data_IF_419743481508
#
_entry.id   IF_419743481508
#
_cell.length_a   1.000
_cell.length_b   1.000
_cell.length_c   1.000
_cell.angle_alpha   90.00
_cell.angle_beta   90.00
_cell.angle_gamma   90.00
#
_symmetry.space_group_name_H-M   'P 1'
#
loop_
_entity.id
_entity.type
_entity.pdbx_description
1 polymer ?
#
# COMPACT_ATOMS: atom_id res chain seq x y z
N UNK A 1 14.86 17.97 -19.87
CA UNK A 1 13.76 17.19 -19.92
C UNK A 1 14.50 15.69 -19.46
N UNK A 2 14.09 14.75 -18.17
CA UNK A 2 14.74 13.24 -17.72
C UNK A 2 14.09 12.78 -18.92
N UNK A 3 15.45 12.20 -19.72
CA UNK A 3 14.84 11.37 -20.93
C UNK A 3 14.53 9.74 -20.67
N UNK A 4 13.29 9.21 -20.26
CA UNK A 4 12.62 8.62 -20.64
C UNK A 4 13.46 6.89 -21.05
N UNK A 5 14.02 7.44 -22.37
CA UNK A 5 14.87 6.73 -23.14
C UNK A 5 15.83 5.85 -22.39
N UNK A 6 16.14 6.71 -22.02
CA UNK A 6 18.12 6.53 -20.91
C UNK A 6 18.07 5.18 -20.40
N UNK A 7 16.78 5.14 -19.63
CA UNK A 7 16.08 3.66 -18.73
C UNK A 7 16.19 2.63 -19.50
N UNK A 8 15.29 2.84 -20.82
CA UNK A 8 15.06 1.27 -21.57
C UNK A 8 16.45 1.15 -22.22
N UNK A 9 17.02 1.96 -22.47
CA UNK A 9 18.46 1.42 -23.11
C UNK A 9 19.63 0.96 -22.31
N UNK A 10 19.19 0.53 -20.69
CA UNK A 10 20.29 -0.18 -19.83
C UNK A 10 19.41 -1.69 -19.87
N UNK A 11 20.31 -2.44 -20.23
CA UNK A 11 20.50 -3.34 -20.84
C UNK A 11 19.37 -4.67 -19.47
N UNK A 12 19.53 -4.66 -18.20
CA UNK A 12 18.39 -5.35 -17.11
C UNK A 12 17.41 -4.59 -17.01
N UNK A 13 17.55 -3.14 -17.13
CA UNK A 13 16.15 -2.43 -17.01
C UNK A 13 14.31 -2.85 -17.45
N UNK A 14 14.40 -3.09 -18.73
CA UNK A 14 13.74 -3.58 -19.46
C UNK A 14 12.98 -4.65 -18.53
N UNK A 15 13.83 -5.89 -18.95
CA UNK A 15 13.13 -7.51 -18.41
C UNK A 15 13.00 -6.88 -16.52
N UNK A 16 13.22 -5.92 -15.78
CA UNK A 16 13.14 -6.37 -14.92
C UNK A 16 11.73 -5.21 -14.59
N UNK A 17 11.36 -4.32 -15.21
CA UNK A 17 10.56 -3.30 -15.36
C UNK A 17 9.17 -4.14 -15.42
N UNK A 18 9.01 -5.20 -17.06
CA UNK A 18 8.42 -6.28 -17.09
C UNK A 18 8.18 -7.27 -16.12
N UNK A 19 9.16 -7.67 -15.66
CA UNK A 19 8.79 -8.78 -14.41
C UNK A 19 8.10 -8.15 -13.63
N UNK A 20 8.30 -6.89 -13.10
CA UNK A 20 7.48 -5.81 -11.87
C UNK A 20 6.18 -5.94 -12.43
N UNK A 21 6.05 -5.54 -14.01
CA UNK A 21 4.48 -5.18 -14.65
C UNK A 21 3.79 -6.62 -14.22
N UNK A 22 4.45 -7.66 -15.05
CA UNK A 22 3.56 -8.90 -15.42
C UNK A 22 3.19 -9.53 -13.77
N UNK A 23 4.16 -9.44 -12.77
CA UNK A 23 3.77 -9.61 -11.34
C UNK A 23 2.91 -9.00 -10.72
N UNK A 24 2.57 -7.56 -11.10
CA UNK A 24 1.46 -7.03 -10.28
C UNK A 24 0.39 -7.09 -11.17
N UNK A 25 0.13 -7.08 -12.28
CA UNK A 25 -1.26 -7.60 -12.43
C UNK A 25 -1.65 -8.70 -12.98
N UNK A 26 -0.71 -9.91 -12.71
CA UNK A 26 -0.81 -11.60 -11.85
C UNK A 26 -1.43 -11.34 -10.73
N UNK A 27 -1.09 -10.68 -9.51
CA UNK A 27 -1.56 -10.33 -8.46
C UNK A 27 -2.89 -9.50 -8.75
N UNK A 28 -3.37 -8.52 -9.45
CA UNK A 28 -4.52 -7.90 -9.22
C UNK A 28 -5.72 -8.97 -9.79
N UNK A 29 -5.42 -9.77 -10.92
CA UNK A 29 -5.97 -10.78 -11.51
C UNK A 29 -6.27 -11.93 -11.05
N UNK A 30 -5.21 -12.39 -10.17
CA UNK A 30 -5.66 -13.41 -9.38
C UNK A 30 -6.38 -13.27 -7.90
N UNK A 31 -5.69 -12.58 -7.41
CA UNK A 31 -6.48 -12.00 -6.12
C UNK A 31 -7.94 -11.16 -6.50
N UNK A 32 -8.46 -11.15 -7.37
CA UNK A 32 -9.89 -11.02 -7.32
C UNK A 32 -10.68 -11.89 -7.57
N UNK A 33 -9.71 -12.68 -8.85
CA UNK A 33 -10.49 -13.96 -9.16
C UNK A 33 -10.64 -14.97 -7.92
N UNK A 34 -9.53 -15.26 -7.21
CA UNK A 34 -9.81 -15.96 -5.53
C UNK A 34 -10.59 -15.66 -4.87
N UNK A 35 -10.25 -14.20 -4.53
CA UNK A 35 -11.84 -13.68 -3.37
C UNK A 35 -12.93 -14.30 -4.41
N UNK A 36 -13.26 -13.78 -5.61
CA UNK A 36 -14.73 -14.52 -5.71
C UNK A 36 -15.14 -15.82 -5.83
N UNK A 37 -14.14 -16.29 -5.99
CA UNK A 37 -14.01 -18.33 -5.83
C UNK A 37 -14.60 -18.42 -4.36
N UNK A 38 -13.34 -17.42 -3.64
CA UNK A 38 -13.88 -18.18 -2.43
C UNK A 38 -15.13 -17.44 -1.70
N UNK A 39 -15.62 -16.08 -2.06
CA UNK A 39 -17.32 -16.21 -2.13
C UNK A 39 -17.97 -16.65 -2.86
N UNK A 40 -17.90 -17.04 -3.50
CA UNK A 40 -19.12 -17.72 -4.49
C UNK A 40 -19.06 -19.02 -3.78
N UNK A 41 -18.11 -19.94 -3.47
CA UNK A 41 -17.72 -20.96 -2.58
C UNK A 41 -18.35 -21.07 -1.03
N UNK A 42 -17.87 -20.10 -0.41
CA UNK A 42 -18.62 -20.33 0.89
C UNK A 42 -19.51 -19.09 1.00
N UNK A 43 -19.65 -18.13 0.65
CA UNK A 43 -20.67 -17.10 0.85
C UNK A 43 -20.55 -16.15 2.27
N UNK A 44 -19.03 -15.90 2.56
CA UNK A 44 -18.17 -15.79 3.56
C UNK A 44 -17.56 -14.37 3.08
N UNK A 45 -17.95 -13.12 3.88
CA UNK A 45 -17.39 -12.06 3.36
C UNK A 45 -16.31 -11.71 3.73
N UNK A 46 -15.84 -12.52 4.86
CA UNK A 46 -14.88 -12.61 5.90
C UNK A 46 -13.13 -13.12 5.22
N UNK A 47 -14.23 -14.34 4.66
CA UNK A 47 -13.36 -15.36 3.72
C UNK A 47 -12.68 -14.92 2.45
N UNK A 48 -13.70 -14.11 2.18
CA UNK A 48 -13.21 -13.49 0.36
C UNK A 48 -12.27 -12.29 0.72
N UNK A 49 -12.38 -11.42 1.99
CA UNK A 49 -11.55 -10.67 1.99
C UNK A 49 -10.19 -10.92 2.54
N UNK A 50 -9.94 -11.68 3.31
CA UNK A 50 -8.97 -12.66 3.61
C UNK A 50 -8.35 -13.10 2.44
N UNK A 51 -9.23 -14.08 1.73
CA UNK A 51 -8.29 -14.19 0.59
C UNK A 51 -7.47 -13.18 -0.48
N UNK A 52 -8.28 -12.11 -0.42
CA UNK A 52 -7.80 -10.38 -1.23
C UNK A 52 -6.61 -10.21 -0.61
N UNK A 53 -6.63 -9.43 0.90
CA UNK A 53 -5.89 -9.03 1.54
C UNK A 53 -4.90 -9.87 2.90
N UNK A 54 -5.47 -10.76 2.82
CA UNK A 54 -4.93 -11.73 4.56
C UNK A 54 -3.20 -11.93 3.79
N UNK A 55 -2.53 -12.69 2.60
CA UNK A 55 -1.24 -12.15 2.29
C UNK A 55 -0.44 -11.12 2.88
N UNK A 56 -1.31 -9.97 3.34
CA UNK A 56 -0.67 -8.63 3.87
C UNK A 56 0.01 -8.83 4.91
N UNK A 57 -0.79 -9.99 6.14
CA UNK A 57 -0.57 -9.81 7.34
C UNK A 57 0.43 -11.26 7.00
N UNK A 58 1.21 -11.90 6.59
CA UNK A 58 1.65 -12.70 6.16
C UNK A 58 3.11 -12.24 5.82
N UNK A 59 2.34 -11.27 4.95
CA UNK A 59 3.80 -10.58 4.33
C UNK A 59 4.45 -9.45 5.37
N UNK A 60 3.56 -9.27 6.35
CA UNK A 60 4.26 -8.41 7.66
C UNK A 60 5.30 -9.23 8.43
N UNK A 61 4.72 -10.12 8.70
CA UNK A 61 5.45 -11.52 9.69
C UNK A 61 6.64 -12.12 8.80
N UNK A 62 6.97 -11.93 7.50
CA UNK A 62 8.08 -12.27 6.53
C UNK A 62 8.80 -11.31 6.64
N UNK A 63 8.32 -10.11 6.43
CA UNK A 63 9.15 -8.80 6.98
C UNK A 63 9.90 -8.46 7.70
N UNK A 64 9.59 -9.05 9.40
CA UNK A 64 10.13 -9.26 10.20
C UNK A 64 11.13 -10.17 10.69
N UNK A 65 11.00 -11.23 10.09
CA UNK A 65 11.76 -12.04 10.09
C UNK A 65 12.23 -12.77 8.60
N UNK A 66 12.05 -12.85 7.74
CA UNK A 66 13.34 -12.52 5.76
C UNK A 66 13.64 -11.20 5.66
N UNK A 67 13.40 -10.27 6.32
CA UNK A 67 13.44 -9.43 4.94
C UNK A 67 14.96 -9.51 4.85
N UNK A 68 15.87 -9.81 5.90
CA UNK A 68 17.44 -9.55 5.62
C UNK A 68 17.66 -10.63 4.97
N UNK A 69 17.37 -12.17 4.41
CA UNK A 69 17.56 -12.89 3.74
C UNK A 69 17.60 -12.37 2.12
N UNK A 70 16.47 -11.22 2.08
CA UNK A 70 16.78 -10.68 0.83
C UNK A 70 18.18 -10.16 0.45
N UNK A 71 18.99 -9.37 1.07
CA UNK A 71 20.37 -9.43 0.58
C UNK A 71 21.27 -10.33 0.05
N UNK A 72 20.82 -11.64 1.09
CA UNK A 72 21.99 -12.54 0.58
C UNK A 72 21.08 -13.84 -0.27
N UNK A 73 20.09 -13.38 -1.36
CA UNK A 73 19.94 -14.38 -2.18
C UNK A 73 20.49 -14.01 -3.50
N UNK A 74 21.22 -14.25 -4.54
CA UNK A 74 21.39 -13.96 -5.79
C UNK A 74 19.80 -13.40 -6.40
N UNK A 75 20.07 -12.24 -6.80
CA UNK A 75 18.98 -11.30 -6.94
C UNK A 75 18.27 -12.22 -8.43
N UNK A 76 19.07 -12.45 -9.20
CA UNK A 76 17.72 -13.23 -10.36
C UNK A 76 17.32 -14.68 -10.25
N UNK A 77 18.02 -15.44 -9.16
CA UNK A 77 17.16 -16.53 -8.81
C UNK A 77 15.98 -16.33 -7.92
N UNK A 78 16.42 -15.65 -6.85
CA UNK A 78 15.23 -14.88 -6.01
C UNK A 78 14.05 -14.43 -6.93
N UNK A 79 14.10 -13.77 -7.81
CA UNK A 79 13.00 -12.61 -8.43
C UNK A 79 12.66 -13.58 -9.47
N UNK A 80 13.10 -15.10 -9.69
CA UNK A 80 12.61 -15.73 -10.84
C UNK A 80 12.23 -17.10 -9.52
N UNK A 81 12.47 -17.61 -8.74
CA UNK A 81 12.38 -18.31 -7.62
C UNK A 81 10.62 -17.83 -7.19
N UNK A 82 10.67 -16.64 -6.34
CA UNK A 82 9.43 -15.98 -5.95
C UNK A 82 8.30 -15.72 -6.94
N UNK A 83 8.78 -15.96 -8.34
CA UNK A 83 7.70 -15.62 -8.88
C UNK A 83 7.34 -16.76 -9.92
N UNK A 84 8.16 -17.60 -9.97
CA UNK A 84 8.19 -19.29 -10.13
C UNK A 84 7.06 -19.85 -8.63
N UNK A 85 7.23 -19.82 -7.75
CA UNK A 85 6.52 -20.04 -6.53
C UNK A 85 5.17 -19.45 -6.29
N UNK A 86 5.36 -18.34 -6.48
CA UNK A 86 3.64 -17.81 -7.29
C UNK A 86 2.88 -18.38 -8.18
N UNK A 87 3.35 -18.48 -9.01
CA UNK A 87 2.94 -19.38 -10.15
C UNK A 87 2.79 -20.41 -9.86
N UNK A 88 3.27 -21.34 -8.74
CA UNK A 88 2.57 -22.87 -8.70
C UNK A 88 1.64 -22.74 -7.88
N UNK A 89 1.99 -21.99 -6.49
CA UNK A 89 0.94 -21.74 -5.42
C UNK A 89 -0.76 -21.25 -6.00
N UNK A 90 -0.52 -20.31 -6.64
CA UNK A 90 -1.89 -19.63 -7.91
C UNK A 90 -2.09 -20.40 -8.60
N UNK A 91 -1.59 -21.70 -8.89
CA UNK A 91 -2.28 -22.52 -9.94
C UNK A 91 -2.82 -23.46 -8.92
N UNK A 92 -2.07 -24.25 -7.67
CA UNK A 92 -2.87 -24.68 -6.79
C UNK A 92 -4.39 -24.18 -6.73
N UNK A 93 -4.31 -22.85 -5.93
CA UNK A 93 -5.39 -22.57 -5.74
C UNK A 93 -6.73 -22.30 -6.74
N UNK A 94 -6.10 -22.83 -8.12
CA UNK A 94 -7.31 -22.94 -8.90
C UNK A 94 -8.09 -24.80 -8.89
N UNK A 95 -7.81 -25.49 -8.61
CA UNK A 95 -7.71 -26.67 -8.02
C UNK A 95 -8.83 -27.07 -7.69
N UNK A 96 -9.64 -27.57 -8.13
CA UNK A 96 -11.56 -27.48 -7.48
C UNK A 96 -11.38 -28.47 -5.99
N UNK A 97 -12.11 -27.92 -5.46
CA UNK A 97 -12.45 -29.16 -4.02
C UNK A 97 -11.70 -28.83 -3.03
N UNK A 98 -10.69 -27.79 -3.36
CA UNK A 98 -9.58 -27.55 -1.99
C UNK A 98 -10.16 -26.94 -0.74
N UNK A 99 -9.88 -27.57 0.06
CA UNK A 99 -10.32 -26.97 1.54
C UNK A 99 -9.95 -25.92 1.65
N UNK A 100 -10.65 -24.79 2.34
CA UNK A 100 -10.51 -23.89 2.98
C UNK A 100 -8.93 -23.45 3.54
N UNK A 101 -8.54 -24.37 4.36
CA UNK A 101 -7.33 -24.54 5.36
C UNK A 101 -6.18 -24.43 4.28
N UNK A 102 -6.44 -25.14 3.27
CA UNK A 102 -4.92 -25.14 2.46
C UNK A 102 -5.39 -23.95 1.27
N UNK A 103 -6.23 -23.37 1.18
CA UNK A 103 -6.47 -21.91 0.08
C UNK A 103 -5.39 -21.32 1.11
N UNK A 104 -5.99 -20.96 2.50
CA UNK A 104 -5.20 -20.15 3.21
C UNK A 104 -3.84 -20.14 3.66
N UNK A 105 -3.42 -21.48 3.76
CA UNK A 105 -1.82 -21.72 4.08
C UNK A 105 -0.88 -21.20 2.58
N UNK A 106 -1.27 -21.84 1.81
CA UNK A 106 -0.92 -21.07 0.32
C UNK A 106 -0.62 -19.89 0.64
N UNK A 107 -1.93 -19.14 0.49
CA UNK A 107 -1.58 -17.54 0.48
C UNK A 107 -0.94 -17.31 1.90
N UNK A 108 -0.47 -17.72 2.69
CA UNK A 108 0.12 -17.38 3.84
C UNK A 108 1.52 -17.60 3.45
N UNK A 109 1.75 -18.66 2.86
CA UNK A 109 3.27 -19.39 2.41
C UNK A 109 3.38 -18.01 1.27
N UNK A 110 2.66 -17.46 0.05
CA UNK A 110 2.75 -16.69 -0.87
C UNK A 110 3.01 -15.21 -0.35
N UNK A 111 2.35 -14.58 0.66
CA UNK A 111 2.91 -13.70 2.07
C UNK A 111 3.89 -13.58 2.19
N UNK A 112 4.63 -14.63 2.96
CA UNK A 112 5.93 -14.53 3.24
C UNK A 112 6.55 -14.62 2.06
N UNK A 113 6.77 -15.17 1.05
CA UNK A 113 7.39 -14.95 -0.09
C UNK A 113 7.29 -13.57 -0.79
N UNK A 114 6.00 -13.16 -0.52
CA UNK A 114 6.11 -11.43 -0.74
C UNK A 114 7.02 -10.16 -0.33
N UNK A 115 7.54 -10.39 0.83
CA UNK A 115 8.26 -9.82 1.70
C UNK A 115 9.77 -10.05 1.39
N UNK A 116 10.16 -11.05 0.86
CA UNK A 116 11.34 -10.90 0.24
C UNK A 116 11.68 -10.29 -1.24
N UNK A 117 10.90 -10.30 -1.89
CA UNK A 117 10.10 -9.25 -3.23
C UNK A 117 10.85 -7.83 -3.47
N UNK A 118 10.36 -7.04 -2.55
CA UNK A 118 10.47 -5.90 -2.48
C UNK A 118 11.73 -5.77 -2.45
N UNK A 119 12.49 -6.13 -1.29
CA UNK A 119 13.96 -5.78 -1.50
C UNK A 119 15.09 -5.95 -2.11
N UNK A 120 14.68 -7.38 -2.58
CA UNK A 120 15.31 -7.73 -4.05
C UNK A 120 15.29 -6.99 -5.26
N UNK A 121 14.01 -6.54 -5.47
CA UNK A 121 13.84 -5.66 -6.79
C UNK A 121 14.38 -4.61 -6.39
N UNK A 122 14.02 -3.88 -5.55
CA UNK A 122 14.85 -2.39 -5.36
C UNK A 122 16.34 -2.35 -5.49
N UNK A 123 16.82 -3.35 -4.78
CA UNK A 123 18.28 -3.36 -4.48
C UNK A 123 19.01 -3.60 -6.46
N UNK A 124 18.19 -4.49 -6.77
CA UNK A 124 18.78 -5.06 -8.34
C UNK A 124 18.59 -3.84 -8.97
N UNK A 125 17.75 -2.32 -8.43
CA UNK A 125 17.08 -1.44 -9.61
C UNK A 125 18.24 -0.52 -9.34
N UNK A 126 18.85 -0.29 -8.47
CA UNK A 126 19.76 -0.01 -7.24
C UNK A 126 21.34 -0.01 -8.07
N UNK A 127 21.13 -1.10 -8.24
CA UNK A 127 22.52 -1.34 -9.08
C UNK A 127 22.67 -1.45 -10.44
N UNK A 128 21.56 -1.57 -11.27
CA UNK A 128 21.41 -1.24 -12.84
C UNK A 128 21.50 -0.17 -12.88
N UNK A 129 21.17 1.03 -11.96
CA UNK A 129 20.82 2.04 -12.66
C UNK A 129 22.19 2.87 -12.30
N UNK A 130 22.21 3.67 -12.87
CA UNK A 130 23.26 5.10 -12.34
C UNK A 130 22.71 6.16 -11.40
N UNK A 131 23.39 6.22 -9.94
CA UNK A 131 22.61 7.00 -8.89
C UNK A 131 22.01 8.23 -9.52
N UNK A 132 21.83 9.20 -10.86
CA UNK A 132 21.51 10.13 -11.59
C UNK A 132 20.35 9.86 -11.83
N UNK A 133 19.92 8.41 -12.08
CA UNK A 133 18.59 7.89 -12.90
C UNK A 133 17.74 6.86 -11.61
N UNK A 134 18.39 7.30 -10.80
CA UNK A 134 17.53 5.61 -10.05
C UNK A 134 16.14 6.36 -9.62
N UNK A 135 16.51 7.87 -8.90
CA UNK A 135 14.85 8.17 -8.79
C UNK A 135 13.49 8.24 -9.54
N UNK A 136 14.55 8.51 -11.11
CA UNK A 136 13.82 8.20 -12.22
C UNK A 136 13.40 6.66 -12.71
N UNK A 137 13.91 5.78 -12.49
CA UNK A 137 14.11 4.55 -12.76
C UNK A 137 12.54 3.85 -11.89
N UNK A 138 12.99 4.54 -10.30
CA UNK A 138 11.84 4.36 -9.53
C UNK A 138 10.52 4.97 -9.50
N UNK A 139 10.26 6.12 -10.23
CA UNK A 139 9.34 6.55 -10.31
C UNK A 139 8.20 6.19 -11.69
N UNK A 140 9.20 5.08 -12.59
CA UNK A 140 8.78 4.68 -13.65
C UNK A 140 8.06 3.36 -13.08
N UNK A 141 8.60 2.58 -12.13
CA UNK A 141 8.25 1.55 -11.58
C UNK A 141 7.23 1.24 -10.90
N UNK A 142 7.35 2.14 -10.25
CA UNK A 142 6.06 2.84 -9.53
C UNK A 142 4.69 3.47 -10.16
N UNK A 143 4.49 3.75 -11.36
CA UNK A 143 3.69 4.02 -12.34
C UNK A 143 3.06 3.22 -13.16
N UNK A 144 4.35 2.24 -13.36
CA UNK A 144 3.55 0.94 -13.90
C UNK A 144 2.92 0.13 -13.06
N UNK A 145 3.19 0.00 -11.66
CA UNK A 145 2.50 -0.70 -10.66
C UNK A 145 1.37 0.00 -10.74
N UNK A 146 0.47 1.45 -10.73
CA UNK A 146 -0.12 1.59 -10.74
C UNK A 146 -1.31 1.22 -11.75
N UNK A 147 -0.61 1.79 -13.04
CA UNK A 147 -1.54 1.04 -14.29
C UNK A 147 -1.56 0.02 -14.62
N UNK A 148 -0.63 -1.41 -13.98
CA UNK A 148 -1.00 -2.36 -13.88
C UNK A 148 -2.21 -2.87 -12.99
N UNK A 149 -1.94 -2.35 -11.96
CA UNK A 149 -3.28 -2.61 -11.32
C UNK A 149 -5.03 -2.14 -11.73
N UNK A 150 -5.09 -0.93 -12.42
CA UNK A 150 -5.95 -0.36 -12.80
C UNK A 150 -6.46 -1.47 -14.01
N UNK A 151 -5.52 -1.73 -14.77
CA UNK A 151 -5.66 -2.42 -16.30
C UNK A 151 -5.90 -3.95 -15.34
N UNK A 152 -4.97 -4.60 -14.74
CA UNK A 152 -5.31 -6.12 -14.01
C UNK A 152 -6.70 -6.19 -13.47
N UNK A 153 -7.14 -5.14 -12.72
CA UNK A 153 -8.64 -4.89 -11.95
C UNK A 153 -9.28 -5.07 -12.92
N UNK A 154 -9.28 -4.50 -14.07
CA UNK A 154 -10.39 -4.18 -14.84
C UNK A 154 -10.29 -5.53 -15.77
N UNK A 155 -9.12 -6.11 -15.98
CA UNK A 155 -9.18 -7.26 -16.99
C UNK A 155 -9.22 -8.75 -16.00
N UNK A 156 -9.20 -8.56 -14.99
CA UNK A 156 -9.31 -9.73 -13.60
C UNK A 156 -11.36 -9.53 -13.73
N UNK A 157 -11.81 -8.32 -13.72
CA UNK A 157 -12.95 -8.50 -14.22
C UNK A 157 -13.85 -8.48 -15.30
N UNK A 158 -12.93 -9.04 -16.48
CA UNK A 158 -13.72 -9.17 -17.39
C UNK A 158 -13.39 -10.44 -17.62
N UNK A 159 -12.40 -10.85 -17.37
CA UNK A 159 -11.95 -12.95 -16.96
C UNK A 159 -13.07 -13.42 -16.20
N UNK A 160 -13.19 -13.12 -15.11
CA UNK A 160 -14.04 -13.55 -14.52
C UNK A 160 -15.80 -13.79 -15.26
N UNK A 161 -16.11 -12.96 -15.86
CA UNK A 161 -17.19 -12.65 -16.97
C UNK A 161 -17.34 -13.26 -17.82
N UNK A 162 -16.10 -13.61 -18.71
CA UNK A 162 -15.91 -14.57 -19.79
C UNK A 162 -15.43 -15.73 -19.84
N UNK A 163 -14.46 -16.31 -18.34
CA UNK A 163 -14.16 -17.41 -18.45
C UNK A 163 -14.57 -18.26 -17.11
N UNK A 164 -14.39 -17.64 -15.97
CA UNK A 164 -15.27 -18.06 -14.90
C UNK A 164 -14.04 -16.94 -13.60
N UNK A 165 -14.01 -17.48 -12.48
CA UNK A 165 -13.22 -17.16 -11.38
C UNK A 165 -11.51 -17.65 -11.45
N UNK A 166 -12.05 -18.78 -11.26
CA UNK A 166 -11.12 -19.50 -11.91
C UNK A 166 -10.37 -19.79 -13.11
N UNK A 167 -10.67 -19.62 -14.05
CA UNK A 167 -10.13 -18.75 -15.50
C UNK A 167 -9.44 -17.42 -15.09
N UNK A 168 -9.60 -16.92 -14.06
CA UNK A 168 -9.33 -15.98 -13.55
C UNK A 168 -7.54 -15.84 -13.16
N UNK A 169 -7.34 -16.66 -12.14
CA UNK A 169 -6.82 -17.20 -11.50
C UNK A 169 -5.62 -18.14 -12.03
N UNK A 170 -5.99 -18.92 -13.08
CA UNK A 170 -5.27 -19.53 -14.21
C UNK A 170 -4.38 -18.35 -14.78
N UNK A 171 -4.84 -17.79 -15.44
CA UNK A 171 -4.68 -16.14 -16.50
C UNK A 171 -3.49 -16.11 -15.28
N UNK A 172 -4.03 -15.56 -14.50
CA UNK A 172 -2.92 -14.99 -13.34
C UNK A 172 -1.47 -15.93 -12.95
N UNK A 173 -1.70 -17.09 -12.66
CA UNK A 173 -0.31 -18.29 -12.48
C UNK A 173 0.18 -18.19 -14.12
N UNK A 174 -0.08 -18.17 -15.18
CA UNK A 174 -0.11 -18.10 -16.28
C UNK A 174 1.11 -16.74 -16.31
N UNK A 175 0.72 -15.53 -15.90
CA UNK A 175 1.47 -14.12 -15.96
C UNK A 175 2.52 -14.22 -14.95
N UNK A 176 2.10 -15.19 -13.75
CA UNK A 176 3.62 -15.29 -12.79
C UNK A 176 4.93 -16.14 -13.03
N UNK A 177 4.16 -17.06 -14.27
CA UNK A 177 5.48 -17.92 -14.82
C UNK A 177 5.82 -16.97 -16.07
N UNK A 178 5.05 -15.83 -16.39
CA UNK A 178 5.70 -15.19 -17.74
C UNK A 178 7.25 -14.57 -16.89
N UNK A 179 6.33 -14.07 -15.83
CA UNK A 179 7.64 -13.39 -14.83
C UNK A 179 8.57 -14.01 -14.52
N UNK A 180 8.87 -15.06 -13.96
CA UNK A 180 9.73 -16.03 -13.53
C UNK A 180 10.15 -16.56 -14.82
N UNK A 181 10.18 -16.58 -16.05
CA UNK A 181 10.79 -16.95 -17.39
C UNK A 181 11.47 -15.69 -18.04
N UNK A 182 10.45 -14.35 -18.08
CA UNK A 182 11.23 -12.86 -18.04
C UNK A 182 12.75 -12.90 -17.09
N UNK A 183 12.40 -12.83 -15.56
CA UNK A 183 13.66 -12.66 -14.55
C UNK A 183 14.80 -13.77 -14.94
N UNK A 184 14.32 -14.88 -15.48
CA UNK A 184 15.69 -15.94 -15.37
C UNK A 184 16.13 -15.77 -16.97
N UNK A 185 15.71 -15.28 -18.10
CA UNK A 185 16.36 -15.08 -19.22
C UNK A 185 16.97 -13.77 -18.93
N UNK A 186 16.17 -12.71 -18.99
CA UNK A 186 16.74 -11.20 -18.99
C UNK A 186 17.48 -10.49 -18.07
N UNK A 187 17.32 -10.95 -16.93
CA UNK A 187 18.83 -10.44 -15.61
C UNK A 187 19.97 -11.44 -15.46
N UNK A 188 20.97 -10.29 -15.37
CA UNK A 188 22.47 -10.79 -14.78
C UNK A 188 22.16 -11.80 -13.70
N UNK A 189 23.22 -12.63 -13.92
CA UNK A 189 23.67 -13.81 -12.69
C UNK A 189 24.72 -12.60 -11.92
N UNK A 190 23.90 -12.38 -10.69
CA UNK A 190 24.99 -11.80 -9.75
C UNK A 190 25.21 -12.19 -8.34
N UNK A 191 26.16 -11.93 -7.32
CA UNK A 191 26.23 -12.75 -6.30
C UNK A 191 25.67 -11.92 -5.37
N UNK A 192 25.27 -12.17 -4.34
CA UNK A 192 24.31 -11.92 -3.06
C UNK A 192 25.05 -10.87 -2.47
N UNK A 193 24.60 -9.86 -2.04
CA UNK A 193 24.53 -8.48 -1.31
C UNK A 193 25.60 -8.51 -0.52
N UNK A 194 24.95 -9.52 0.42
CA UNK A 194 25.40 -9.23 2.17
C UNK A 194 25.68 -10.33 2.60
N UNK A 195 26.80 -10.16 3.42
CA UNK A 195 27.54 -11.31 4.03
C UNK A 195 27.27 -11.22 5.35
N UNK A 196 26.63 -12.11 6.14
CA UNK A 196 26.57 -11.88 7.71
C UNK A 196 24.89 -12.11 8.32
N UNK A 197 24.62 -12.36 9.73
CA UNK A 197 23.65 -12.39 10.49
C UNK A 197 22.87 -11.08 10.82
N UNK A 198 21.43 -10.69 10.49
CA UNK A 198 20.43 -9.92 10.63
C UNK A 198 20.75 -9.86 12.02
N UNK A 199 20.51 -8.61 12.46
CA UNK A 199 19.83 -8.51 14.17
C UNK A 199 18.28 -8.27 14.41
N UNK A 200 17.44 -9.09 15.04
CA UNK A 200 16.17 -8.83 14.45
C UNK A 200 16.04 -7.31 16.01
N UNK A 201 17.11 -7.80 16.79
CA UNK A 201 16.86 -7.29 18.14
C UNK A 201 17.24 -5.46 17.72
N UNK A 202 18.25 -5.41 16.89
CA UNK A 202 18.43 -4.00 16.42
C UNK A 202 17.03 -3.24 16.02
N UNK A 203 16.52 -4.14 14.72
CA UNK A 203 15.26 -3.87 13.83
C UNK A 203 14.35 -3.14 15.17
N UNK A 204 14.23 -4.32 15.88
CA UNK A 204 13.36 -3.88 17.30
C UNK A 204 13.37 -2.28 17.87
N UNK A 205 14.75 -2.32 18.18
CA UNK A 205 15.27 -1.03 18.88
C UNK A 205 14.70 -0.03 18.02
N UNK A 206 15.49 -0.13 16.86
CA UNK A 206 15.20 1.32 16.12
C UNK A 206 13.72 1.57 15.64
N UNK A 207 12.78 0.87 15.36
CA UNK A 207 11.67 0.59 15.62
C UNK A 207 11.04 1.50 16.55
N UNK A 208 11.34 0.91 17.89
CA UNK A 208 10.92 1.81 19.12
C UNK A 208 11.48 3.33 19.52
N UNK A 209 12.87 3.55 18.95
CA UNK A 209 13.24 4.77 18.48
C UNK A 209 12.44 5.73 17.58
N UNK A 210 11.90 5.11 16.64
CA UNK A 210 11.32 5.89 15.72
C UNK A 210 9.41 6.11 16.18
N UNK A 211 9.18 4.99 16.97
CA UNK A 211 7.75 5.12 17.99
C UNK A 211 7.75 5.87 18.76
N UNK A 212 9.13 6.37 19.43
CA UNK A 212 8.84 6.65 21.09
C UNK A 212 8.14 8.18 20.92
N UNK A 213 8.67 9.46 20.17
CA UNK A 213 8.06 10.51 19.90
C UNK A 213 6.77 10.70 19.40
N UNK A 214 5.69 11.54 20.39
CA UNK A 214 4.64 11.60 20.19
C UNK A 214 4.24 12.71 18.62
N UNK A 215 5.26 12.92 18.07
CA UNK A 215 4.51 13.69 16.74
C UNK A 215 4.81 12.95 15.54
N UNK A 216 5.94 11.90 15.45
CA UNK A 216 6.49 10.58 14.53
C UNK A 216 5.20 9.73 14.80
N UNK A 217 5.11 9.23 16.14
CA UNK A 217 3.77 8.12 16.15
C UNK A 217 2.32 8.44 15.60
N UNK A 218 2.27 9.87 16.20
CA UNK A 218 1.22 10.57 15.29
C UNK A 218 1.09 10.57 13.43
N UNK A 219 2.41 10.67 13.01
CA UNK A 219 2.48 10.80 12.08
C UNK A 219 2.19 9.45 11.38
N UNK A 220 2.90 8.30 12.26
CA UNK A 220 2.69 6.95 11.53
C UNK A 220 0.98 6.45 11.94
N UNK A 221 0.37 6.82 12.77
CA UNK A 221 -1.26 6.72 13.04
C UNK A 221 -1.88 7.25 11.95
N UNK A 222 -1.50 7.96 11.38
CA UNK A 222 -2.14 9.10 10.20
C UNK A 222 -2.32 8.38 9.06
N UNK A 223 -0.51 7.58 8.63
CA UNK A 223 -0.39 6.98 7.34
C UNK A 223 -1.11 5.93 7.66
N UNK A 224 -1.33 5.23 8.66
CA UNK A 224 -1.57 3.50 8.81
C UNK A 224 -3.31 3.01 9.42
N UNK A 225 -3.85 4.30 9.79
CA UNK A 225 -5.09 3.42 10.69
C UNK A 225 -6.31 4.10 9.56
N UNK A 226 -6.33 5.46 8.87
CA UNK A 226 -7.77 5.91 7.95
C UNK A 226 -7.01 5.06 6.76
N UNK A 227 -6.08 5.09 5.99
CA UNK A 227 -5.94 4.07 5.28
C UNK A 227 -6.26 2.97 5.25
N UNK A 228 -5.48 2.16 6.03
CA UNK A 228 -5.95 0.49 6.68
C UNK A 228 -7.71 0.59 6.38
N UNK A 229 -8.22 1.07 7.34
CA UNK A 229 -9.63 1.21 7.54
C UNK A 229 -10.44 1.61 5.96
N UNK A 230 -9.67 2.28 5.14
CA UNK A 230 -10.57 2.27 3.71
C UNK A 230 -10.14 1.22 3.00
N UNK A 231 -9.09 0.16 2.94
CA UNK A 231 -8.46 -0.68 2.30
C UNK A 231 -9.81 -1.79 2.92
N UNK A 232 -10.17 -1.89 4.41
CA UNK A 232 -10.93 -2.68 4.94
C UNK A 232 -12.50 -2.83 3.89
N UNK A 233 -12.87 -1.10 3.69
CA UNK A 233 -14.39 -0.99 2.90
C UNK A 233 -13.73 -1.17 1.23
N UNK A 234 -12.55 -1.39 0.52
CA UNK A 234 -12.32 -2.01 -0.45
C UNK A 234 -12.55 -3.70 -0.70
N UNK A 235 -11.90 -3.78 0.58
CA UNK A 235 -12.08 -5.59 0.57
C UNK A 235 -13.32 -6.23 0.45
N UNK A 236 -14.64 -5.40 0.72
CA UNK A 236 -15.73 -5.57 0.76
C UNK A 236 -16.81 -5.50 -1.07
N UNK A 237 -15.57 -5.20 -1.99
CA UNK A 237 -15.99 -4.61 -2.88
C UNK A 237 -17.00 -6.19 -3.93
N UNK A 238 -16.16 -7.34 -3.69
CA UNK A 238 -16.69 -8.68 -3.77
C UNK A 238 -17.82 -8.91 -2.74
N UNK A 239 -17.84 -8.82 -2.06
CA UNK A 239 -19.22 -9.33 -1.09
C UNK A 239 -20.54 -8.46 -1.73
N UNK A 240 -20.22 -6.72 -1.97
CA UNK A 240 -20.93 -6.40 -2.57
C UNK A 240 -21.50 -6.64 -4.03
N UNK A 241 -20.36 -6.67 -4.98
CA UNK A 241 -21.23 -6.97 -6.28
C UNK A 241 -20.02 -7.65 -6.72
N UNK A 242 -20.19 -9.10 -6.83
CA UNK A 242 -19.38 -10.02 -7.19
C UNK A 242 -18.79 -9.89 -8.79
N UNK A 243 -19.80 -9.90 -9.53
CA UNK A 243 -20.03 -9.43 -10.93
C UNK A 243 -18.78 -8.12 -11.43
N UNK A 244 -19.49 -7.17 -10.62
CA UNK A 244 -18.78 -5.43 -11.20
C UNK A 244 -17.74 -5.34 -10.07
N UNK A 245 -17.34 -5.80 -8.87
CA UNK A 245 -16.08 -5.53 -8.41
C UNK A 245 -14.71 -5.33 -8.58
N UNK A 246 -14.19 -5.66 -10.10
CA UNK A 246 -13.05 -5.52 -10.49
C UNK A 246 -13.35 -3.93 -11.10
N UNK A 247 -14.78 -3.75 -11.49
CA UNK A 247 -14.83 -2.40 -12.25
C UNK A 247 -14.71 -1.24 -11.23
N UNK A 248 -15.13 -1.78 -9.59
CA UNK A 248 -14.79 -0.98 -8.31
C UNK A 248 -13.57 -0.61 -8.21
N UNK A 249 -12.64 -1.69 -8.61
CA UNK A 249 -11.41 -1.55 -7.90
C UNK A 249 -10.19 -1.09 -9.00
N UNK A 250 -10.81 -1.49 -10.45
CA UNK A 250 -10.18 -0.63 -11.57
C UNK A 250 -10.09 0.96 -11.30
N UNK A 251 -11.79 1.36 -10.61
CA UNK A 251 -11.89 3.04 -10.21
C UNK A 251 -11.28 3.16 -9.23
N UNK A 252 -11.01 2.36 -7.97
CA UNK A 252 -9.78 3.21 -7.20
C UNK A 252 -8.60 3.18 -7.21
N UNK A 253 -8.01 2.25 -8.30
CA UNK A 253 -6.84 2.27 -8.33
C UNK A 253 -6.52 3.55 -9.67
N UNK A 254 -7.45 3.67 -10.69
CA UNK A 254 -7.46 4.69 -11.25
C UNK A 254 -7.91 6.63 -10.36
N UNK A 255 -8.36 6.34 -9.21
CA UNK A 255 -8.29 7.41 -8.51
C UNK A 255 -7.08 7.50 -7.43
N UNK A 256 -6.64 6.73 -7.56
CA UNK A 256 -5.19 6.41 -6.78
C UNK A 256 -4.35 7.02 -7.57
N UNK A 257 -3.99 6.62 -8.62
CA UNK A 257 -3.47 7.20 -9.52
C UNK A 257 -3.20 8.87 -10.01
N UNK A 258 -4.86 9.56 -10.05
CA UNK A 258 -5.00 10.24 -10.36
C UNK A 258 -4.83 11.55 -9.36
N UNK A 259 -5.04 10.84 -7.98
CA UNK A 259 -4.25 11.51 -6.65
C UNK A 259 -2.98 11.95 -6.55
N UNK A 260 -2.35 11.41 -6.52
CA UNK A 260 -1.31 11.08 -6.32
C UNK A 260 -0.58 11.76 -7.59
N UNK A 261 -1.08 11.79 -8.83
CA UNK A 261 -0.15 12.52 -9.83
C UNK A 261 -0.59 13.76 -9.40
N UNK A 262 -1.58 14.17 -9.40
CA UNK A 262 -2.27 15.60 -9.01
C UNK A 262 -1.52 16.47 -8.04
N UNK A 263 -1.24 15.52 -6.63
CA UNK A 263 -0.54 15.98 -5.72
C UNK A 263 0.94 16.35 -5.41
N UNK A 264 1.54 15.15 -6.12
CA UNK A 264 2.53 15.08 -6.50
C UNK A 264 3.62 15.93 -7.56
N UNK A 265 2.72 16.52 -8.52
CA UNK A 265 2.76 17.18 -9.60
C UNK A 265 2.56 18.99 -9.75
N UNK A 266 1.20 18.81 -9.38
CA UNK A 266 1.17 20.21 -9.40
C UNK A 266 0.50 20.84 -8.54
N UNK A 267 0.23 20.28 -7.19
CA UNK A 267 0.33 20.80 -5.96
C UNK A 267 1.40 21.83 -5.27
N UNK A 268 1.91 23.46 -4.91
CA UNK A 268 3.17 23.82 -4.41
C UNK A 268 2.70 23.54 -2.90
N UNK A 269 3.81 23.44 -2.11
CA UNK A 269 4.80 22.69 -0.84
C UNK A 269 3.24 23.69 -0.08
N UNK A 270 3.01 25.36 -0.48
CA UNK A 270 2.24 26.15 0.88
C UNK A 270 0.92 25.00 0.90
N UNK A 271 -0.02 24.56 -0.17
CA UNK A 271 -0.76 24.11 0.11
C UNK A 271 -1.20 22.68 0.31
N UNK A 272 0.07 22.07 0.08
CA UNK A 272 -0.28 20.05 0.58
C UNK A 272 -0.53 20.19 1.69
N UNK A 273 0.37 21.02 2.72
CA UNK A 273 0.34 21.35 4.20
C UNK A 273 -1.06 21.80 4.64
N UNK A 274 -1.61 21.97 4.09
CA UNK A 274 -3.32 22.26 4.74
C UNK A 274 -3.95 21.71 3.87
N UNK A 275 -4.54 21.32 2.76
CA UNK A 275 -4.85 19.88 2.62
C UNK A 275 -4.92 18.32 2.93
N UNK A 276 -3.56 18.52 3.67
CA UNK A 276 -3.18 17.06 4.30
C UNK A 276 -4.60 16.32 4.59
N UNK A 277 -5.33 16.96 5.83
CA UNK A 277 -6.30 16.21 6.47
C UNK A 277 -7.60 16.48 5.56
N UNK A 278 -7.96 17.30 5.40
CA UNK A 278 -8.78 17.15 3.57
C UNK A 278 -8.87 16.31 3.21
N UNK A 279 -7.80 16.30 2.42
CA UNK A 279 -7.75 15.08 2.23
C UNK A 279 -7.84 13.92 1.88
N UNK A 280 -7.18 13.73 3.23
CA UNK A 280 -7.45 12.52 4.06
C UNK A 280 -8.89 11.88 3.98
N UNK A 281 -9.80 12.99 5.05
CA UNK A 281 -10.67 12.69 4.99
C UNK A 281 -11.76 12.80 3.34
N UNK A 282 -11.91 12.85 2.92
CA UNK A 282 -11.92 12.37 1.72
C UNK A 282 -11.75 11.24 1.21
N UNK A 283 -10.61 10.31 1.76
CA UNK A 283 -11.01 9.11 1.47
C UNK A 283 -11.64 8.11 1.95
N UNK A 284 -12.38 8.57 3.41
CA UNK A 284 -13.18 7.84 3.43
C UNK A 284 -14.80 8.31 3.47
N UNK A 285 -14.95 9.61 3.74
CA UNK A 285 -16.21 10.29 3.03
C UNK A 285 -16.92 9.96 1.97
N UNK A 286 -16.96 9.82 0.92
CA UNK A 286 -17.64 8.89 0.10
C UNK A 286 -18.28 7.80 0.41
N UNK A 287 -17.59 6.58 1.10
CA UNK A 287 -17.82 5.49 1.21
C UNK A 287 -19.99 5.52 2.43
N UNK A 288 -19.79 6.91 3.02
CA UNK A 288 -20.67 7.18 3.67
C UNK A 288 -21.93 7.29 2.70
N UNK A 289 -22.13 7.27 1.54
CA UNK A 289 -22.91 7.32 0.24
C UNK A 289 -23.82 5.96 0.20
N UNK A 290 -23.20 4.75 0.38
CA UNK A 290 -23.40 3.22 0.52
C UNK A 290 -24.55 2.97 1.81
N UNK A 291 -24.82 3.80 2.61
CA UNK A 291 -25.89 3.85 3.58
C UNK A 291 -27.05 3.97 2.57
N UNK A 292 -26.93 4.56 1.24
CA UNK A 292 -28.45 5.42 0.49
C UNK A 292 -28.25 4.29 -0.27
N UNK A 293 -28.04 3.23 -0.18
CA UNK A 293 -27.57 1.84 -1.35
C UNK A 293 -27.78 2.75 -2.91
N UNK A 294 -26.47 3.59 -3.08
CA UNK A 294 -26.24 4.53 -4.13
C UNK A 294 -26.40 2.83 -5.87
N UNK A 295 -26.89 3.94 -6.90
CA UNK A 295 -27.44 3.49 -8.34
C UNK A 295 -25.39 3.18 -8.53
N UNK A 296 -25.23 1.79 -9.16
CA UNK A 296 -24.14 1.57 -9.65
C UNK A 296 -22.95 2.83 -10.13
N UNK A 297 -23.93 3.43 -11.10
CA UNK A 297 -23.02 4.49 -11.50
C UNK A 297 -22.33 5.76 -10.35
N UNK A 298 -23.42 5.96 -9.47
CA UNK A 298 -23.03 6.91 -8.34
C UNK A 298 -21.88 5.95 -7.54
N UNK A 299 -22.29 4.49 -7.25
CA UNK A 299 -20.76 3.92 -6.43
C UNK A 299 -19.66 4.40 -7.00
N UNK A 300 -19.39 4.00 -8.30
CA UNK A 300 -18.16 4.03 -9.44
C UNK A 300 -17.62 5.54 -9.11
N UNK A 301 -18.49 6.35 -8.92
CA UNK A 301 -17.76 7.79 -8.91
C UNK A 301 -17.21 7.98 -7.26
N UNK A 302 -18.54 7.73 -6.08
CA UNK A 302 -17.88 7.68 -4.92
C UNK A 302 -16.09 7.15 -4.44
N UNK A 303 -16.45 5.46 -5.30
CA UNK A 303 -14.97 5.15 -5.70
C UNK A 303 -13.67 5.72 -5.75
N UNK A 304 -14.28 6.16 -7.26
CA UNK A 304 -12.77 7.23 -7.52
C UNK A 304 -12.45 8.40 -6.91
N UNK A 305 -13.79 9.38 -6.48
CA UNK A 305 -13.61 10.37 -5.21
C UNK A 305 -12.72 10.14 -3.91
N UNK A 306 -13.17 8.76 -3.50
CA UNK A 306 -12.54 8.69 -2.26
C UNK A 306 -11.14 7.82 -2.67
N UNK A 307 -10.78 7.32 -3.51
CA UNK A 307 -9.45 6.49 -3.58
C UNK A 307 -8.69 7.66 -4.46
N UNK A 308 -8.89 9.06 -4.72
CA UNK A 308 -7.83 10.05 -4.90
C UNK A 308 -7.83 10.54 -3.17
N UNK A 309 -8.32 10.63 -2.34
CA UNK A 309 -8.04 10.72 -1.29
C UNK A 309 -6.18 10.05 -0.52
N UNK A 310 -5.97 8.93 -1.20
CA UNK A 310 -5.04 8.34 -0.68
C UNK A 310 -3.75 9.01 -1.43
N UNK A 311 -3.75 10.29 -2.28
CA UNK A 311 -2.51 11.13 -2.02
C UNK A 311 -2.03 11.61 -0.98
N UNK A 312 -3.12 11.29 -0.04
CA UNK A 312 -3.07 12.37 1.38
C UNK A 312 -1.15 11.67 2.06
N UNK A 313 -1.28 9.99 1.30
CA UNK A 313 -0.24 9.40 2.02
C UNK A 313 1.65 10.24 1.78
N UNK A 314 0.95 10.68 0.44
CA UNK A 314 2.71 11.20 0.30
C UNK A 314 2.53 12.68 0.75
N UNK A 315 1.76 13.34 1.74
CA UNK A 315 1.92 14.89 2.23
C UNK A 315 2.01 13.83 3.73
N UNK A 316 1.46 12.94 4.47
CA UNK A 316 2.25 12.26 5.49
C UNK A 316 3.27 11.49 5.74
N UNK A 317 4.13 11.31 4.45
CA UNK A 317 5.30 10.88 4.78
C UNK A 317 6.44 11.75 4.31
N UNK A 318 6.14 12.74 3.82
CA UNK A 318 6.41 14.02 3.77
C UNK A 318 6.94 14.60 4.85
N UNK A 319 5.74 14.61 6.14
CA UNK A 319 5.72 15.03 7.21
C UNK A 319 6.59 14.26 8.37
N UNK A 320 6.64 13.04 8.11
CA UNK A 320 7.50 11.69 8.75
C UNK A 320 8.76 12.26 8.39
N UNK A 321 9.37 11.94 7.25
CA UNK A 321 10.56 12.11 6.86
C UNK A 321 11.20 13.52 7.61
N UNK A 322 10.18 14.78 7.67
CA UNK A 322 11.20 15.62 7.93
C UNK A 322 10.92 15.50 10.03
N UNK A 323 10.26 15.02 10.41
CA UNK A 323 10.48 14.14 11.64
C UNK A 323 11.57 13.50 11.95
N UNK A 324 12.53 12.83 11.19
CA UNK A 324 13.22 11.71 10.95
C UNK A 324 14.74 12.17 10.80
N UNK A 325 15.61 11.61 11.64
CA UNK A 325 17.13 12.09 10.58
C UNK A 325 17.50 11.40 9.45
N UNK A 326 18.91 12.08 8.62
CA UNK A 326 18.23 11.74 7.40
C UNK A 326 18.78 9.95 6.99
N UNK A 327 19.84 9.75 7.94
CA UNK A 327 20.31 8.43 8.15
C UNK A 327 19.18 7.45 8.49
N UNK A 328 18.19 7.25 9.23
CA UNK A 328 17.08 6.64 9.99
C UNK A 328 15.89 6.91 8.62
N UNK A 329 15.42 7.73 7.51
CA UNK A 329 14.84 7.54 6.88
C UNK A 329 14.26 6.47 5.72
N UNK A 330 15.41 5.86 5.46
CA UNK A 330 15.08 4.69 5.05
C UNK A 330 14.01 3.35 5.94
N UNK A 331 14.66 3.56 7.19
CA UNK A 331 14.17 2.82 8.12
C UNK A 331 12.78 3.41 8.73
N UNK A 332 12.74 4.22 8.44
CA UNK A 332 11.58 4.51 8.94
C UNK A 332 9.95 4.81 7.66
N UNK A 333 10.60 5.40 6.57
CA UNK A 333 9.74 4.75 5.46
C UNK A 333 9.82 2.88 5.45
N UNK A 334 10.27 2.18 5.58
CA UNK A 334 10.37 0.85 5.92
C UNK A 334 9.45 -0.11 6.91
N UNK A 335 9.39 0.87 8.24
CA UNK A 335 8.59 1.03 9.52
C UNK A 335 7.23 1.08 8.63
N UNK A 336 6.79 2.05 7.58
CA UNK A 336 5.73 2.93 7.34
C UNK A 336 5.15 1.41 6.44
N UNK A 337 6.02 1.43 5.58
CA UNK A 337 5.25 0.11 4.45
C UNK A 337 5.18 -1.15 5.53
N UNK A 338 5.55 -1.49 6.43
CA UNK A 338 5.19 -2.70 7.10
C UNK A 338 3.88 -2.68 8.19
N UNK A 339 3.82 -1.47 8.83
CA UNK A 339 2.64 -1.42 9.29
C UNK A 339 1.45 -0.99 8.23
N UNK A 340 1.58 -0.29 7.27
CA UNK A 340 0.52 -0.32 6.23
C UNK A 340 0.08 -1.63 5.95
N UNK A 341 0.75 -3.05 5.47
CA UNK A 341 0.34 -3.84 5.25
C UNK A 341 -0.17 -4.10 6.17
N UNK A 342 0.16 -4.66 7.59
CA UNK A 342 -0.82 -4.83 8.82
C UNK A 342 -2.07 -4.13 8.95
N UNK A 343 -2.40 -3.12 8.70
CA UNK A 343 -3.15 -2.34 8.98
C UNK A 343 -4.01 -3.10 7.63
N UNK A 344 -3.89 -3.27 6.84
CA UNK A 344 -4.92 -3.54 5.18
C UNK A 344 -5.21 -4.97 5.54
N UNK A 345 -4.59 -5.91 6.14
CA UNK A 345 -4.80 -6.94 6.57
C UNK A 345 -5.82 -7.27 7.76
N UNK A 346 -5.37 -6.55 8.69
CA UNK A 346 -6.32 -6.21 10.07
C UNK A 346 -7.69 -5.67 9.44
N UNK A 347 -7.92 -4.99 9.22
CA UNK A 347 -9.11 -3.79 8.04
C UNK A 347 -9.98 -4.78 7.83
N UNK A 348 -9.48 -5.43 6.73
CA UNK A 348 -9.75 -6.56 5.72
C UNK A 348 -10.25 -7.42 6.47
N UNK A 349 -9.84 -8.16 7.50
CA UNK A 349 -10.45 -9.17 8.37
C UNK A 349 -11.79 -8.02 9.52
N UNK A 350 -11.75 -7.06 10.04
CA UNK A 350 -12.31 -6.50 10.60
C UNK A 350 -13.68 -6.33 9.77
N UNK A 351 -13.34 -5.72 8.57
CA UNK A 351 -14.25 -5.43 7.18
C UNK A 351 -15.04 -6.53 6.83
N UNK A 352 -15.02 -7.66 6.87
CA UNK A 352 -15.26 -8.88 6.48
C UNK A 352 -15.84 -9.67 7.78
N UNK A 353 -15.23 -9.36 8.76
CA UNK A 353 -16.09 -10.04 10.20
C UNK A 353 -17.48 -9.11 10.46
N UNK A 354 -17.35 -7.88 10.35
CA UNK A 354 -18.72 -6.73 10.23
C UNK A 354 -19.68 -7.20 9.03
N UNK A 355 -19.26 -7.52 7.48
CA UNK A 355 -20.27 -7.76 6.87
C UNK A 355 -20.64 -9.12 6.96
N UNK A 356 -20.40 -10.07 7.66
CA UNK A 356 -20.82 -11.52 8.11
C UNK A 356 -21.71 -11.40 8.49
N UNK A 357 -21.84 -10.44 10.21
CA UNK A 357 -22.90 -10.61 10.77
C UNK A 357 -23.95 -9.54 10.75
N UNK A 358 -23.80 -8.13 10.00
CA UNK A 358 -24.63 -6.84 9.11
C UNK A 358 -24.99 -7.27 7.53
N UNK A 359 -24.45 -6.51 6.70
CA UNK A 359 -24.15 -6.48 5.37
C UNK A 359 -22.89 -5.59 4.65
N UNK A 360 -22.23 -5.93 3.63
CA UNK A 360 -20.57 -5.21 2.68
C UNK A 360 -21.27 -3.65 3.25
N UNK A 361 -22.16 -3.87 3.01
CA UNK A 361 -22.41 -1.15 2.79
C UNK A 361 -22.36 -1.09 4.75
N UNK A 362 -22.99 -1.81 5.32
CA UNK A 362 -22.94 -1.78 6.76
C UNK A 362 -21.11 -1.74 7.18
N UNK A 363 -20.86 -2.73 6.69
CA UNK A 363 -19.23 -2.49 7.29
C UNK A 363 -18.53 -1.76 6.38
N UNK A 364 -18.42 -0.89 5.33
CA UNK A 364 -17.88 -0.39 4.46
C UNK A 364 -18.13 1.09 5.43
N UNK A 365 -19.52 1.20 5.38
CA UNK A 365 -20.01 2.22 6.52
C UNK A 365 -19.36 2.67 7.71
N UNK A 366 -19.12 1.64 8.81
CA UNK A 366 -18.90 1.72 9.80
C UNK A 366 -17.21 2.11 9.57
N UNK A 367 -16.32 1.20 8.61
CA UNK A 367 -15.15 1.57 8.93
C UNK A 367 -14.70 3.24 8.17
N UNK A 368 -15.50 3.17 7.08
CA UNK A 368 -15.41 4.92 6.93
C UNK A 368 -16.16 6.15 7.57
N UNK A 369 -16.49 5.75 8.97
CA UNK A 369 -17.07 6.26 10.20
C UNK A 369 -15.82 6.68 11.06
N UNK A 370 -15.15 5.23 11.44
CA UNK A 370 -14.39 5.20 12.05
C UNK A 370 -12.90 5.70 11.65
N UNK A 371 -12.57 5.86 9.99
CA UNK A 371 -11.19 6.41 9.66
C UNK A 371 -11.60 7.95 9.26
N UNK A 372 -13.04 8.27 9.50
CA UNK A 372 -13.12 9.73 9.60
C UNK A 372 -12.91 10.19 11.35
N UNK A 373 -13.50 9.55 12.17
CA UNK A 373 -13.21 9.59 13.40
C UNK A 373 -11.43 9.95 13.82
N UNK A 374 -10.84 9.06 13.04
CA UNK A 374 -9.20 8.57 13.49
C UNK A 374 -8.74 10.06 13.04
N UNK A 375 -9.25 10.57 11.66
CA UNK A 375 -8.91 11.57 11.23
C UNK A 375 -8.71 12.67 11.81
N UNK A 376 -10.34 12.90 11.84
CA UNK A 376 -10.49 14.22 13.12
C UNK A 376 -9.90 14.36 14.37
N UNK A 377 -9.48 12.99 14.94
CA UNK A 377 -8.99 13.48 16.26
C UNK A 377 -7.32 13.88 15.86
N UNK A 378 -6.58 13.12 14.78
CA UNK A 378 -5.62 13.71 14.49
C UNK A 378 -5.41 14.58 13.90
N UNK A 379 -6.41 15.66 13.43
CA UNK A 379 -6.38 16.85 12.91
C UNK A 379 -6.17 18.24 13.90
N UNK A 380 -7.08 17.45 15.07
CA UNK A 380 -7.38 18.12 16.53
C UNK A 380 -5.81 18.18 16.97
N UNK A 381 -5.50 17.04 17.43
CA UNK A 381 -4.00 16.66 17.97
C UNK A 381 -2.88 17.18 17.39
N UNK A 382 -2.66 17.96 16.50
CA UNK A 382 -1.96 18.69 15.39
C UNK A 382 -1.80 19.98 15.64
N UNK A 383 -2.98 20.18 16.09
CA UNK A 383 -3.60 22.13 15.85
C UNK A 383 -3.19 22.39 17.09
N UNK A 384 -1.69 23.45 16.77
CA UNK A 384 -1.07 24.27 18.24
C UNK A 384 -2.65 24.66 18.97
N UNK A 385 -2.06 24.24 20.41
CA UNK A 385 -3.10 24.86 21.49
C UNK A 385 -2.74 26.36 21.59
N UNK A 386 -3.74 26.83 21.54
CA UNK A 386 -4.20 28.72 21.24
C UNK A 386 -3.38 28.75 22.78
N UNK A 387 -2.20 29.26 22.46
CA UNK A 387 -1.61 29.92 23.89
C UNK A 387 -2.51 30.97 24.39
N UNK A 388 -3.36 30.80 25.29
CA UNK A 388 -4.08 32.01 26.04
C UNK A 388 -3.11 32.80 26.27
N UNK A 389 -3.38 34.04 25.78
CA UNK A 389 -2.74 35.37 25.58
C UNK A 389 -2.67 35.93 27.23
N UNK A 390 -1.32 35.99 27.74
CA UNK A 390 -0.98 35.91 29.13
C UNK A 390 -1.45 37.61 28.70
N UNK A 391 -2.67 37.80 29.61
CA UNK A 391 -2.52 39.30 30.13
C UNK A 391 -1.97 39.65 31.63
N UNK A 392 -0.68 40.14 31.19
CA UNK A 392 -0.16 41.00 32.43
C UNK A 392 0.66 42.23 31.78
N UNK A 393 -0.17 43.07 31.52
CA UNK A 393 0.25 44.84 32.05
C UNK A 393 1.14 44.33 33.04
N UNK A 394 2.10 44.66 33.17
CA UNK A 394 3.38 45.71 33.73
C UNK A 394 3.92 46.39 33.29
N UNK A 395 3.21 47.47 33.23
CA UNK A 395 4.25 49.12 32.61
C UNK A 395 5.68 48.80 33.10
N UNK A 396 6.71 49.38 32.29
CA UNK A 396 7.82 49.12 32.67
C UNK A 396 7.68 51.20 33.56
N UNK A 397 7.88 50.74 34.80
CA UNK A 397 8.00 52.36 35.13
C UNK A 397 9.31 53.31 34.56
N UNK A 398 9.09 54.63 34.59
CA UNK A 398 10.67 54.86 34.02
C UNK A 398 11.32 55.29 34.72
N UNK A 399 12.49 54.68 35.40
CA UNK A 399 13.66 54.78 35.69
C UNK A 399 14.46 56.55 35.38
N UNK A 400 14.27 57.38 36.40
CA UNK A 400 14.63 58.71 36.67
C UNK A 400 16.39 58.61 36.66
N UNK A 401 16.95 59.16 35.88
CA UNK A 401 18.26 59.34 35.36
C UNK A 401 18.54 60.47 36.41
N UNK A 402 19.37 60.49 37.60
CA UNK A 402 20.23 61.07 38.37
C UNK A 402 21.49 61.18 38.03
N UNK A 403 22.27 62.77 36.89
CA UNK A 403 23.11 62.48 37.02
C UNK A 403 23.79 62.76 38.61
N UNK A 404 25.23 62.47 38.32
CA UNK A 404 25.78 64.11 39.38
C UNK A 404 27.05 63.61 38.57
N UNK A 405 28.03 65.09 38.42
CA UNK A 405 29.03 65.30 38.31
C UNK A 405 29.82 65.21 39.47
N UNK A 406 31.06 64.20 39.32
CA UNK A 406 32.43 65.33 39.84
C UNK A 406 33.43 63.96 38.85
#
# INVERSE_FOLDING_TARGET
>A
MPRYRVLFRTPEFTPLFLTGAAHTAAQTIAGLGLATLVYRATGSPLLSALALFGPSLAQLVGATTLLSAADRLPPRAAIAGIALFFALGTAVLAVPGLPAWAVFAVLFAEGLAASLGGGVRYGLLHEILAREHFLLGRSVVNMAVGVCQIGGFATGGALIALLSPRGAVLVGAGLYLAAAVLARTGLGARPPRAAGRPSVGETWRTNRLLLSPPARRRAYLALWVPNGLVVGCESLFVPYDPERAGVLFACAAFGMLAGDTVVGRFLPARLRERIRFPLQALLAAPFLLFLLDPAFPLALLAVTVSATGYAASLLHQERLTSLVQEELGGHALGLHASGMLALQGVSAALAGTLAQFTSPRTGMVLLALASLAVTCALARAERPAVSGTPTNGSRPSPRRDRRRTA
#
